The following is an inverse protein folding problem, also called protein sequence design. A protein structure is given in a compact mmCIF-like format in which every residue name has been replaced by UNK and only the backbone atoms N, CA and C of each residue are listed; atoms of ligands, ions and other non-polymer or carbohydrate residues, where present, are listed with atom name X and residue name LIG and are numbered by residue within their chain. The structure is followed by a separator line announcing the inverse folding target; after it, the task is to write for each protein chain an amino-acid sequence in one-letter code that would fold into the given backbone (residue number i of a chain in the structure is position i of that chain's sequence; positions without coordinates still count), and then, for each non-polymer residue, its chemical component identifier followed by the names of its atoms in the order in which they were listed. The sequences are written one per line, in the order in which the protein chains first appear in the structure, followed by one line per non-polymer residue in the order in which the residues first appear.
data_IF_437571965740
#
_entry.id   IF_437571965740
#
_cell.length_a   1.000
_cell.length_b   1.000
_cell.length_c   1.000
_cell.angle_alpha   90.00
_cell.angle_beta   90.00
_cell.angle_gamma   90.00
#
_symmetry.space_group_name_H-M   'P 1'
#
loop_
_entity.id
_entity.type
_entity.pdbx_description
1 polymer ?
#
# COMPACT_ATOMS: atom_id res chain seq x y z
N UNK A 1 -17.63 17.24 -20.29
CA UNK A 1 -17.62 15.90 -20.76
C UNK A 1 -16.64 15.07 -21.38
N UNK A 2 -16.10 15.73 -22.49
CA UNK A 2 -15.57 15.62 -23.77
C UNK A 2 -14.03 15.52 -22.64
N UNK A 3 -13.66 16.74 -22.94
CA UNK A 3 -12.33 16.95 -21.87
C UNK A 3 -12.12 15.68 -20.53
N UNK A 4 -13.11 15.49 -19.95
CA UNK A 4 -13.24 14.31 -18.19
C UNK A 4 -12.80 13.10 -18.92
N UNK A 5 -13.85 12.88 -20.11
CA UNK A 5 -13.31 11.16 -20.77
C UNK A 5 -12.13 11.23 -21.32
N UNK A 6 -11.21 12.17 -22.56
CA UNK A 6 -9.99 12.52 -22.13
C UNK A 6 -8.97 12.30 -21.85
N UNK A 7 -9.59 12.60 -20.34
CA UNK A 7 -8.22 12.87 -19.14
C UNK A 7 -8.12 11.15 -18.40
N UNK A 8 -9.25 10.53 -18.45
CA UNK A 8 -9.93 9.09 -18.06
C UNK A 8 -9.28 8.10 -19.29
N UNK A 9 -9.57 8.02 -20.77
CA UNK A 9 -8.71 7.60 -21.42
C UNK A 9 -7.26 7.69 -21.65
N UNK A 10 -6.83 8.61 -20.86
CA UNK A 10 -5.12 9.09 -21.01
C UNK A 10 -4.66 8.32 -19.62
N UNK A 11 -5.77 7.80 -19.03
CA UNK A 11 -4.88 6.99 -17.29
C UNK A 11 -4.06 6.15 -17.26
N UNK A 12 -2.91 6.02 -17.62
CA UNK A 12 -2.26 4.89 -17.24
C UNK A 12 -1.82 4.71 -15.60
N UNK A 13 -1.95 3.18 -15.31
CA UNK A 13 -1.81 3.05 -14.07
C UNK A 13 -1.03 1.67 -14.24
N UNK A 14 0.01 1.94 -13.77
CA UNK A 14 1.25 1.31 -13.23
C UNK A 14 1.98 0.54 -11.92
N UNK A 15 1.89 -0.81 -12.00
CA UNK A 15 1.96 -1.26 -10.59
C UNK A 15 3.73 -1.67 -10.73
N UNK A 16 4.57 -1.09 -9.41
CA UNK A 16 5.75 -0.46 -9.25
C UNK A 16 6.74 -2.03 -8.57
N UNK A 17 5.65 -2.30 -7.27
CA UNK A 17 6.45 -2.91 -5.88
C UNK A 17 5.53 -3.48 -5.37
N UNK A 18 5.81 -5.04 -4.84
CA UNK A 18 5.10 -5.39 -3.53
C UNK A 18 6.05 -5.30 -2.36
N UNK A 19 5.60 -5.59 -1.18
CA UNK A 19 6.53 -6.33 -0.08
C UNK A 19 4.91 -6.73 1.19
N UNK A 20 5.59 -7.94 1.76
CA UNK A 20 4.61 -7.86 2.84
C UNK A 20 5.61 -7.42 3.95
N UNK A 21 5.36 -7.08 4.90
CA UNK A 21 5.84 -6.45 6.07
C UNK A 21 5.06 -7.13 7.34
N UNK A 22 5.82 -7.38 8.28
CA UNK A 22 5.94 -7.60 9.90
C UNK A 22 6.44 -6.55 10.24
N UNK A 23 5.50 -5.70 11.16
CA UNK A 23 5.55 -5.09 12.32
C UNK A 23 7.02 -5.42 13.15
N UNK A 24 7.90 -5.26 13.92
CA UNK A 24 8.44 -5.52 14.90
C UNK A 24 8.40 -4.47 16.25
N UNK A 25 8.43 -3.43 16.04
CA UNK A 25 8.04 -2.50 16.93
C UNK A 25 6.31 -1.49 16.55
N UNK A 26 6.07 -0.83 17.26
CA UNK A 26 4.87 -0.20 17.67
C UNK A 26 5.34 1.08 16.87
N UNK A 27 4.94 2.10 15.85
CA UNK A 27 5.25 3.10 15.89
C UNK A 27 4.88 4.10 14.73
N UNK A 28 4.87 5.74 15.00
CA UNK A 28 3.91 6.10 14.21
C UNK A 28 4.90 7.21 13.31
N UNK A 29 4.41 7.23 11.92
CA UNK A 29 5.61 8.62 11.28
C UNK A 29 4.99 9.49 10.75
N UNK A 30 4.94 10.40 11.67
CA UNK A 30 4.77 11.85 11.11
C UNK A 30 4.96 12.38 9.59
N UNK A 31 3.92 12.71 9.16
CA UNK A 31 4.72 13.45 7.71
C UNK A 31 5.01 12.52 7.04
N UNK A 32 4.58 11.24 7.04
CA UNK A 32 4.74 10.48 5.51
C UNK A 32 4.03 10.64 4.41
N UNK A 33 5.66 10.83 3.80
CA UNK A 33 5.32 11.27 2.09
C UNK A 33 5.63 10.26 1.04
N UNK A 34 4.86 9.73 0.17
CA UNK A 34 4.94 8.88 -1.04
C UNK A 34 4.87 9.27 -2.37
N UNK A 35 6.15 9.30 -3.31
CA UNK A 35 5.46 9.56 -4.94
C UNK A 35 4.92 8.73 -5.55
N UNK A 36 4.65 7.64 -4.64
CA UNK A 36 3.76 6.70 -5.61
C UNK A 36 2.62 6.52 -4.97
N UNK A 37 1.22 6.55 -5.35
CA UNK A 37 0.28 6.07 -4.75
C UNK A 37 0.42 4.67 -3.67
N UNK A 38 0.06 4.52 -2.18
CA UNK A 38 0.38 3.68 -2.01
C UNK A 38 -0.96 2.68 -1.36
N UNK A 39 -0.99 1.20 -1.61
CA UNK A 39 -2.18 0.48 -1.65
C UNK A 39 -1.71 -0.53 -0.38
N UNK A 40 -2.18 -0.38 0.86
CA UNK A 40 -1.89 -1.24 2.22
C UNK A 40 -2.84 -2.22 2.42
N UNK A 41 -2.81 -3.52 2.45
CA UNK A 41 -3.66 -4.25 3.42
C UNK A 41 -3.27 -4.65 4.66
N UNK A 42 -4.15 -4.42 5.51
CA UNK A 42 -4.13 -5.18 6.47
C UNK A 42 -3.94 -6.34 6.92
N UNK A 43 -3.31 -7.71 7.47
CA UNK A 43 -3.43 -8.73 7.40
C UNK A 43 -3.88 -8.77 9.04
N UNK A 44 -2.94 -8.14 9.93
CA UNK A 44 -3.11 -8.52 11.54
C UNK A 44 -2.65 -7.07 12.01
N UNK A 45 -2.74 -7.27 13.23
CA UNK A 45 -2.57 -6.19 14.01
C UNK A 45 -3.19 -4.35 13.64
N UNK A 46 -2.85 -3.65 13.90
CA UNK A 46 -3.62 -2.23 14.12
C UNK A 46 -2.62 -1.30 13.17
N UNK A 47 -3.59 -0.76 12.32
CA UNK A 47 -3.24 0.50 11.21
C UNK A 47 -3.96 1.90 11.24
N UNK A 48 -3.63 2.86 11.59
CA UNK A 48 -4.18 4.27 11.62
C UNK A 48 -3.82 5.59 10.68
N UNK A 49 -4.69 6.31 10.45
CA UNK A 49 -3.92 7.45 9.73
C UNK A 49 -4.53 8.41 10.00
N UNK A 50 -3.99 10.14 9.37
CA UNK A 50 -4.72 11.04 9.09
C UNK A 50 -4.59 11.68 10.25
N UNK A 51 -4.99 13.02 10.58
CA UNK A 51 -5.30 13.69 12.12
C UNK A 51 -6.22 13.62 13.22
N UNK A 52 -7.42 12.26 12.37
CA UNK A 52 -8.78 11.86 13.11
C UNK A 52 -8.48 10.22 13.59
N UNK A 53 -7.21 10.25 13.41
CA UNK A 53 -7.20 8.74 13.65
C UNK A 53 -7.50 7.54 13.24
N UNK A 54 -7.86 7.70 12.47
CA UNK A 54 -8.83 6.67 11.16
C UNK A 54 -8.24 5.09 11.72
N UNK A 55 -9.09 4.46 11.89
CA UNK A 55 -8.50 2.78 12.16
C UNK A 55 -8.61 2.21 10.61
N UNK A 56 -7.52 1.52 10.40
CA UNK A 56 -8.15 0.18 9.16
C UNK A 56 -8.30 -0.97 10.31
N UNK A 57 -8.95 -1.73 9.59
CA UNK A 57 -9.58 -3.19 9.81
C UNK A 57 -8.61 -3.99 9.62
N UNK A 58 -8.24 -5.38 10.16
CA UNK A 58 -7.65 -6.31 9.52
C UNK A 58 -8.67 -6.74 8.24
N UNK A 59 -8.12 -7.08 6.92
CA UNK A 59 -9.08 -7.72 5.85
C UNK A 59 -9.47 -6.21 4.95
N UNK A 60 -8.94 -4.56 5.25
CA UNK A 60 -9.44 -3.35 5.27
C UNK A 60 -8.04 -2.67 4.23
N UNK A 61 -8.41 -2.30 3.20
CA UNK A 61 -7.24 -2.00 2.08
C UNK A 61 -7.10 -0.29 2.19
N UNK A 62 -6.20 0.49 2.62
CA UNK A 62 -6.02 2.11 2.66
C UNK A 62 -5.48 1.98 1.76
N UNK A 63 -5.76 3.00 0.94
CA UNK A 63 -5.14 4.07 -0.22
C UNK A 63 -4.83 5.10 0.42
N UNK A 64 -3.00 5.32 -0.06
CA UNK A 64 -2.88 6.81 0.08
C UNK A 64 -2.59 7.07 -1.30
N UNK A 65 -3.10 8.17 -2.07
CA UNK A 65 -2.65 9.18 -3.20
C UNK A 65 -1.32 9.54 -2.58
N UNK A 66 -0.66 9.95 -3.76
CA UNK A 66 0.55 9.75 -4.55
C UNK A 66 0.93 11.08 -4.10
N UNK A 67 2.19 12.01 -3.47
CA UNK A 67 2.07 13.02 -3.03
C UNK A 67 1.39 13.90 -1.31
N UNK A 68 0.36 13.40 -1.14
CA UNK A 68 -0.39 13.44 0.31
C UNK A 68 0.46 13.01 1.63
N UNK A 69 0.55 13.96 2.08
CA UNK A 69 0.91 13.85 3.78
C UNK A 69 -0.43 13.62 4.46
N UNK A 70 1.00 12.75 5.44
CA UNK A 70 -0.29 11.82 5.95
C UNK A 70 0.19 11.25 6.94
N UNK A 71 -0.05 11.21 8.84
CA UNK A 71 0.40 10.33 9.81
C UNK A 71 -0.15 8.97 9.66
N UNK A 72 0.95 8.13 10.05
CA UNK A 72 0.27 6.71 9.86
C UNK A 72 0.81 6.17 10.92
N UNK A 73 0.24 5.22 11.69
CA UNK A 73 0.63 4.56 13.00
C UNK A 73 0.40 3.28 12.63
N UNK A 74 1.30 2.22 12.85
CA UNK A 74 1.57 0.48 13.04
C UNK A 74 1.66 0.04 14.15
N UNK A 75 1.03 -1.11 14.23
CA UNK A 75 0.91 -1.79 15.32
C UNK A 75 0.60 -1.48 16.41
N UNK A 76 -0.28 -2.92 17.24
CA UNK A 76 -0.48 -2.34 18.76
C UNK A 76 0.17 -1.65 19.64
N UNK A 77 -0.41 -1.18 20.56
CA UNK A 77 0.46 -0.48 21.85
C UNK A 77 0.59 1.00 21.88
N UNK A 78 1.97 1.56 22.81
CA UNK A 78 2.43 2.36 22.28
C UNK A 78 3.61 3.02 21.60
N UNK A 79 3.19 3.32 20.88
CA UNK A 79 3.59 3.41 19.32
C UNK A 79 5.31 5.00 19.95
N UNK A 80 6.21 4.70 18.84
CA UNK A 80 7.37 5.38 19.03
C UNK A 80 7.22 6.74 17.84
N UNK A 81 6.96 7.60 18.02
CA UNK A 81 6.91 8.94 16.82
C UNK A 81 8.02 8.89 16.20
N UNK A 82 8.21 9.32 14.78
CA UNK A 82 9.22 9.35 14.29
C UNK A 82 8.55 10.51 13.15
N UNK A 83 9.70 11.27 12.83
CA UNK A 83 9.94 11.75 11.74
C UNK A 83 9.96 11.00 10.39
N UNK A 84 9.39 11.19 9.28
CA UNK A 84 9.83 10.37 7.76
C UNK A 84 11.19 9.84 7.47
N UNK A 85 11.97 10.84 7.68
CA UNK A 85 13.38 11.06 7.74
C UNK A 85 14.61 9.91 8.49
N UNK A 86 13.76 10.28 9.82
CA UNK A 86 14.13 9.39 10.80
C UNK A 86 13.62 7.40 10.61
N UNK A 87 12.47 7.57 10.39
CA UNK A 87 11.81 6.28 9.90
C UNK A 87 12.96 5.81 8.76
N UNK A 88 12.46 6.58 7.29
CA UNK A 88 13.53 5.96 6.47
C UNK A 88 14.98 5.00 6.70
N UNK A 89 15.80 5.93 7.58
CA UNK A 89 16.92 5.58 8.01
C UNK A 89 17.13 4.49 8.67
N UNK A 90 16.14 4.26 9.63
CA UNK A 90 15.98 3.38 10.64
C UNK A 90 15.32 2.18 10.78
N UNK A 91 14.47 2.20 9.55
CA UNK A 91 13.26 0.95 9.48
C UNK A 91 13.01 -0.15 9.69
N UNK A 92 14.63 -0.97 9.60
CA UNK A 92 14.56 -2.35 10.51
C UNK A 92 14.59 -2.33 11.32
N UNK A 93 14.60 -0.99 12.49
CA UNK A 93 14.60 -1.33 13.77
C UNK A 93 12.39 -1.54 14.39
N UNK A 94 11.77 -0.80 13.60
CA UNK A 94 10.66 -1.24 13.11
C UNK A 94 9.92 -1.97 12.64
N UNK A 95 9.99 -2.36 11.32
CA UNK A 95 9.80 -3.10 10.52
C UNK A 95 11.04 -4.27 9.49
N UNK A 96 10.57 -5.02 9.48
CA UNK A 96 11.22 -6.30 8.41
C UNK A 96 10.03 -6.94 7.41
N UNK A 97 11.06 -6.94 6.46
CA UNK A 97 10.10 -7.70 5.56
C UNK A 97 10.11 -8.97 4.86
N UNK A 98 9.21 -9.54 4.53
CA UNK A 98 8.26 -11.06 5.15
C UNK A 98 9.53 -11.44 3.24
N UNK A 99 9.99 -12.66 3.25
CA UNK A 99 10.37 -13.37 2.42
C UNK A 99 9.92 -14.50 1.69
N UNK A 100 8.97 -15.09 3.02
CA UNK A 100 8.46 -16.36 2.42
C UNK A 100 7.09 -16.40 2.10
N UNK A 101 6.57 -17.01 0.90
CA UNK A 101 4.86 -16.53 0.56
C UNK A 101 4.66 -17.57 1.11
N UNK A 102 4.85 -18.42 2.25
CA UNK A 102 3.77 -19.51 3.14
C UNK A 102 2.65 -18.24 4.18
N UNK A 103 3.89 -17.71 4.59
CA UNK A 103 3.36 -17.06 5.92
C UNK A 103 2.13 -15.92 5.34
N UNK A 104 2.37 -15.50 4.12
CA UNK A 104 0.91 -14.27 3.72
C UNK A 104 -0.55 -14.91 4.27
N UNK A 105 -0.32 -16.34 3.78
CA UNK A 105 -2.15 -17.28 4.27
C UNK A 105 -1.98 -17.10 5.92
N UNK A 106 -0.83 -17.08 6.39
CA UNK A 106 -1.49 -17.69 7.82
C UNK A 106 0.20 -16.71 8.48
N UNK A 107 -0.10 -14.92 9.60
CA UNK A 107 0.74 -14.34 9.57
C UNK A 107 0.11 -14.44 11.19
N UNK A 108 1.59 -15.20 12.18
CA UNK A 108 1.36 -15.16 13.18
C UNK A 108 1.76 -14.07 13.74
N UNK A 109 2.69 -13.01 13.31
CA UNK A 109 2.39 -11.30 13.69
C UNK A 109 1.93 -10.46 13.31
N UNK A 110 1.70 -9.11 13.86
CA UNK A 110 1.16 -7.85 12.91
C UNK A 110 2.25 -7.79 11.99
N UNK A 111 0.89 -7.63 11.26
CA UNK A 111 2.20 -7.21 9.06
C UNK A 111 0.78 -6.72 8.41
N UNK A 112 1.74 -6.59 7.34
CA UNK A 112 0.50 -5.78 6.41
C UNK A 112 1.15 -6.26 4.89
N UNK A 113 0.35 -6.05 3.80
CA UNK A 113 0.98 -5.64 2.56
C UNK A 113 0.95 -5.08 1.87
N UNK A 114 1.73 -3.56 1.28
CA UNK A 114 1.66 -2.88 0.44
C UNK A 114 1.96 -3.05 -1.15
N UNK A 115 1.12 -2.09 -1.87
CA UNK A 115 1.93 -2.14 -3.29
C UNK A 115 1.93 -1.05 -3.47
N UNK A 116 2.96 -0.40 -5.05
CA UNK A 116 2.94 0.63 -5.02
C UNK A 116 2.65 0.93 -6.48
N UNK A 117 1.61 1.57 -6.87
CA UNK A 117 1.24 2.07 -8.04
C UNK A 117 1.58 3.37 -8.33
N UNK A 118 1.93 3.25 -9.79
CA UNK A 118 1.93 5.03 -10.20
C UNK A 118 0.22 5.27 -11.51
N UNK A 119 -0.29 6.34 -10.97
CA UNK A 119 -1.56 6.43 -12.08
C UNK A 119 -1.13 8.26 -12.22
N UNK A 120 -0.90 8.27 -13.82
CA UNK A 120 -0.64 9.42 -14.51
C UNK A 120 -1.46 9.97 -15.98
N UNK A 121 -1.71 10.57 -15.70
CA UNK A 121 -2.35 10.88 -17.00
C UNK A 121 -1.67 11.94 -17.90
N UNK A 122 -1.95 11.37 -19.35
CA UNK A 122 -0.47 11.72 -20.76
C UNK A 122 0.95 11.36 -19.98
N UNK A 123 1.32 10.45 -19.33
CA UNK A 123 2.44 9.86 -18.78
C UNK A 123 2.83 10.63 -17.82
N UNK A 124 2.61 12.03 -17.96
CA UNK A 124 2.94 13.86 -17.34
C UNK A 124 2.75 13.68 -15.66
N UNK A 125 1.20 13.76 -15.45
CA UNK A 125 0.79 14.43 -13.88
C UNK A 125 0.19 13.18 -13.31
N UNK A 126 0.51 13.04 -12.30
CA UNK A 126 -0.17 12.15 -11.08
C UNK A 126 -1.51 12.58 -11.01
N UNK A 127 -2.27 11.79 -11.54
CA UNK A 127 -4.03 11.75 -11.42
C UNK A 127 -4.76 12.12 -10.07
N UNK A 128 -4.37 11.34 -8.89
CA UNK A 128 -5.05 11.59 -7.51
C UNK A 128 -4.45 12.85 -6.80
N UNK A 129 -3.29 13.39 -7.62
CA UNK A 129 -2.64 14.51 -6.47
C UNK A 129 -3.75 15.88 -7.20
N UNK A 130 -3.81 15.58 -8.62
CA UNK A 130 -4.55 16.49 -9.82
C UNK A 130 -5.86 16.46 -8.96
N UNK A 131 -7.16 15.41 -8.77
CA UNK A 131 -8.03 15.59 -8.00
C UNK A 131 -8.41 15.67 -6.48
N UNK A 132 -7.25 16.12 -5.63
CA UNK A 132 -7.17 16.09 -4.50
C UNK A 132 -7.57 15.01 -3.58
N UNK A 133 -7.88 13.94 -4.15
CA UNK A 133 -8.44 12.57 -2.97
C UNK A 133 -7.84 12.76 -2.02
N UNK A 134 -8.70 12.46 -0.73
CA UNK A 134 -7.90 12.20 0.29
C UNK A 134 -7.74 10.87 0.37
N UNK A 135 -6.57 10.13 1.17
CA UNK A 135 -6.63 8.72 1.89
C UNK A 135 -7.91 8.25 2.10
N UNK A 136 -8.47 7.08 1.60
CA UNK A 136 -9.47 6.76 2.13
C UNK A 136 -9.41 4.49 2.24
N UNK A 137 -10.12 3.88 3.28
CA UNK A 137 -10.46 3.16 3.66
C UNK A 137 -11.35 2.37 2.11
N UNK A 138 -11.11 0.93 1.54
CA UNK A 138 -11.46 -0.40 0.78
C UNK A 138 -12.14 -1.23 1.87
N UNK A 139 -13.28 -1.08 2.74
CA UNK A 139 -13.63 -2.25 3.32
C UNK A 139 -13.99 -3.81 2.70
N UNK A 140 -13.48 -4.42 3.41
CA UNK A 140 -13.82 -6.06 3.27
C UNK A 140 -14.16 -6.63 1.97
N UNK A 141 -13.02 -6.17 0.35
CA UNK A 141 -13.20 -6.45 -0.62
C UNK A 141 -12.51 -7.47 -0.56
N UNK A 142 -12.93 -8.91 -0.48
CA UNK A 142 -12.68 -9.73 -0.20
C UNK A 142 -11.54 -10.64 -1.52
N UNK A 143 -12.32 -9.67 -2.69
CA UNK A 143 -11.58 -9.88 -3.86
C UNK A 143 -10.48 -9.26 -4.25
N UNK A 144 -10.31 -7.82 -3.92
CA UNK A 144 -9.18 -7.33 -3.48
C UNK A 144 -8.45 -7.76 -3.18
N UNK A 145 -8.87 -7.83 -2.13
CA UNK A 145 -7.95 -9.32 -0.84
C UNK A 145 -6.90 -10.01 -1.66
N UNK A 146 -8.00 -10.72 -2.08
CA UNK A 146 -6.92 -12.05 -2.37
C UNK A 146 -5.93 -11.90 -4.22
N UNK A 147 -6.62 -10.72 -4.96
CA UNK A 147 -5.30 -10.23 -5.91
C UNK A 147 -4.08 -9.63 -5.46
N UNK A 148 -4.12 -8.32 -4.37
CA UNK A 148 -2.82 -8.51 -3.71
C UNK A 148 -1.83 -9.26 -3.02
N UNK A 149 -2.93 -10.29 -2.00
CA UNK A 149 -1.99 -11.30 -1.99
C UNK A 149 -1.76 -12.39 -3.43
N UNK A 150 -2.16 -12.50 -3.90
CA UNK A 150 -1.44 -13.48 -5.09
C UNK A 150 -0.47 -13.26 -6.23
N UNK A 151 -0.52 -11.25 -6.12
CA UNK A 151 0.31 -10.81 -6.88
C UNK A 151 1.64 -10.82 -5.57
N UNK A 152 1.17 -10.42 -4.78
CA UNK A 152 2.83 -10.33 -3.83
C UNK A 152 3.60 -11.82 -3.41
N UNK A 153 2.75 -12.90 -3.46
CA UNK A 153 2.99 -14.38 -3.69
C UNK A 153 3.63 -14.33 -4.59
N UNK A 154 3.41 -14.46 -6.20
CA UNK A 154 4.19 -14.54 -7.20
C UNK A 154 5.23 -13.63 -7.37
N UNK A 155 4.93 -12.26 -6.95
CA UNK A 155 6.43 -11.24 -6.69
C UNK A 155 7.51 -12.00 -5.99
N UNK A 156 7.14 -12.49 -4.97
CA UNK A 156 8.04 -13.68 -4.22
C UNK A 156 8.60 -14.42 -4.29
N UNK A 157 8.23 -15.42 -5.64
CA UNK A 157 8.09 -16.10 -5.77
C UNK A 157 9.44 -16.51 -7.19
N UNK A 158 9.53 -17.63 -7.94
CA UNK A 158 10.38 -17.66 -8.77
C UNK A 158 10.05 -18.49 -9.92
N UNK A 159 8.45 -18.56 -10.04
CA UNK A 159 7.77 -19.44 -11.28
C UNK A 159 8.09 -18.92 -12.34
N UNK A 160 8.00 -19.50 -13.24
CA UNK A 160 8.36 -19.79 -15.27
C UNK A 160 7.07 -18.56 -15.02
N UNK A 161 7.24 -17.55 -16.06
CA UNK A 161 6.23 -16.49 -16.59
C UNK A 161 5.19 -15.69 -15.08
N UNK A 162 6.13 -15.43 -14.00
CA UNK A 162 5.67 -14.46 -13.16
C UNK A 162 5.23 -13.32 -13.29
N UNK A 163 5.98 -12.11 -14.08
CA UNK A 163 6.16 -11.42 -14.76
C UNK A 163 4.30 -11.38 -15.03
N UNK A 164 4.22 -11.95 -16.35
CA UNK A 164 2.66 -12.09 -16.74
C UNK A 164 1.88 -11.95 -16.18
N UNK A 165 1.90 -13.07 -15.12
CA UNK A 165 0.98 -13.47 -13.93
C UNK A 165 1.08 -12.15 -12.93
N UNK A 166 1.98 -11.24 -12.60
CA UNK A 166 1.88 -9.64 -11.70
C UNK A 166 1.74 -8.83 -12.69
N UNK A 167 1.41 -8.65 -14.14
CA UNK A 167 0.84 -7.71 -15.30
C UNK A 167 -0.42 -8.14 -14.81
N UNK A 168 -1.44 -9.50 -15.10
CA UNK A 168 -2.63 -9.68 -14.65
C UNK A 168 -3.29 -9.58 -13.71
N UNK A 169 -2.66 -9.79 -12.80
CA UNK A 169 -3.14 -9.29 -11.21
C UNK A 169 -3.38 -7.67 -11.12
N UNK A 170 -1.90 -6.74 -11.58
CA UNK A 170 -1.81 -5.44 -11.49
C UNK A 170 -2.90 -5.16 -12.35
N UNK A 171 -3.42 -5.39 -13.49
CA UNK A 171 -4.43 -5.15 -14.09
C UNK A 171 -5.68 -5.44 -13.96
N UNK A 172 -5.91 -6.53 -12.61
CA UNK A 172 -7.31 -6.75 -12.38
C UNK A 172 -7.65 -5.90 -10.84
N UNK A 173 -6.34 -5.00 -10.30
CA UNK A 173 -6.58 -4.33 -8.71
C UNK A 173 -7.17 -2.74 -9.69
N UNK A 174 -6.51 -2.25 -10.86
CA UNK A 174 -6.76 -1.30 -11.29
C UNK A 174 -7.92 -1.12 -11.79
#
# INVERSE_FOLDING_TARGET
MEDYNKIIESLSVRYLKSKNIKILKPHTIENFYDVENLVILLHKGEISFGKENEQVSEGDVLFIPAGKLVTLTYGSGAATKLKNEDFINNKEKYIATNRNPQLLANQPNESYTYLSLEAKVFDSVNFFTSLDIPPFIVHNNEKLQQLIVDLTTENMGNKVGKERFIKLYAEMIV
#
